data_IF_993406214315
#
_entry.id   IF_993406214315
#
_cell.length_a   1.000
_cell.length_b   1.000
_cell.length_c   1.000
_cell.angle_alpha   90.00
_cell.angle_beta   90.00
_cell.angle_gamma   90.00
#
_symmetry.space_group_name_H-M   'P 1'
#
loop_
_entity.id
_entity.type
_entity.pdbx_description
1 polymer ?
#
# COMPACT_ATOMS: atom_id res chain seq x y z
N UNK A 1 19.60 -0.81 21.82
CA UNK A 1 20.18 0.49 21.61
C UNK A 1 20.70 0.62 20.10
N UNK A 2 19.33 1.16 19.78
CA UNK A 2 19.14 1.78 18.02
C UNK A 2 20.45 2.85 17.65
N UNK A 3 20.84 1.96 16.54
CA UNK A 3 21.84 2.69 15.94
C UNK A 3 21.51 3.66 14.82
N UNK A 4 21.08 4.66 14.60
CA UNK A 4 20.86 5.47 13.77
C UNK A 4 22.04 5.86 12.66
N UNK A 5 21.89 5.24 11.47
CA UNK A 5 22.49 5.70 10.25
C UNK A 5 21.65 6.41 9.60
N UNK A 6 22.65 7.46 9.39
CA UNK A 6 21.80 8.98 8.67
C UNK A 6 22.35 8.39 7.10
N UNK A 7 21.10 8.57 6.09
CA UNK A 7 21.83 8.73 4.62
C UNK A 7 20.61 9.59 3.98
N UNK A 8 20.85 10.42 3.72
CA UNK A 8 20.29 11.89 3.12
C UNK A 8 20.28 10.95 1.12
N UNK A 9 19.09 11.09 0.81
CA UNK A 9 18.84 10.70 -0.75
C UNK A 9 17.71 12.49 -1.09
N UNK A 10 18.48 12.93 -2.23
CA UNK A 10 18.03 14.17 -2.31
C UNK A 10 17.54 13.55 -4.10
N UNK A 11 15.88 13.65 -3.70
CA UNK A 11 15.50 13.53 -5.15
C UNK A 11 14.62 14.55 -6.67
N UNK A 12 15.40 14.95 -6.99
CA UNK A 12 15.35 15.99 -8.14
C UNK A 12 13.48 15.70 -8.64
N UNK A 13 12.78 16.81 -8.26
CA UNK A 13 11.35 16.55 -9.29
C UNK A 13 11.98 16.91 -10.91
N UNK A 14 11.83 15.82 -11.31
CA UNK A 14 11.41 16.41 -13.23
C UNK A 14 9.77 16.20 -13.33
N UNK A 15 9.24 17.49 -13.81
CA UNK A 15 8.25 18.06 -14.43
C UNK A 15 8.24 17.03 -15.46
N UNK A 16 7.14 16.46 -16.08
CA UNK A 16 6.91 15.47 -17.09
C UNK A 16 5.73 16.30 -17.62
N UNK A 17 6.58 16.82 -19.01
CA UNK A 17 5.33 17.62 -19.77
C UNK A 17 4.74 16.35 -21.11
N UNK A 18 3.67 16.38 -20.75
CA UNK A 18 2.95 15.44 -21.37
C UNK A 18 2.54 15.77 -22.55
N UNK A 19 2.58 15.17 -23.74
CA UNK A 19 1.82 15.66 -25.16
C UNK A 19 0.31 15.62 -25.50
N UNK A 20 -0.69 16.47 -26.12
CA UNK A 20 -1.27 16.26 -26.45
C UNK A 20 -1.48 15.69 -27.76
N UNK A 21 -2.16 14.59 -27.51
CA UNK A 21 -2.92 13.70 -28.19
C UNK A 21 -3.72 13.25 -27.48
N UNK A 22 -5.02 12.88 -28.22
CA UNK A 22 -6.13 12.53 -28.08
C UNK A 22 -6.55 11.08 -27.28
N UNK A 23 -5.35 10.24 -26.90
CA UNK A 23 -5.52 9.44 -26.26
C UNK A 23 -6.17 9.30 -24.97
N UNK A 24 -7.72 8.84 -24.23
CA UNK A 24 -8.31 9.06 -23.41
C UNK A 24 -6.79 8.56 -22.10
N UNK A 25 -5.79 9.77 -21.86
CA UNK A 25 -4.67 10.25 -21.09
C UNK A 25 -5.31 8.86 -19.96
N UNK A 26 -4.78 7.64 -19.39
CA UNK A 26 -5.30 7.47 -18.09
C UNK A 26 -5.29 8.27 -16.70
N UNK A 27 -6.75 8.23 -16.35
CA UNK A 27 -6.67 8.94 -15.09
C UNK A 27 -5.49 9.16 -14.18
N UNK A 28 -4.83 10.44 -14.07
CA UNK A 28 -3.58 10.37 -13.17
C UNK A 28 -3.72 9.82 -11.71
N UNK A 29 -4.93 9.77 -10.90
CA UNK A 29 -5.39 9.27 -9.55
C UNK A 29 -5.60 7.56 -9.78
N UNK A 30 -6.29 6.90 -10.81
CA UNK A 30 -5.88 5.45 -11.65
C UNK A 30 -4.68 5.02 -11.57
N UNK A 31 -3.53 5.63 -12.08
CA UNK A 31 -2.37 5.32 -11.76
C UNK A 31 -1.71 5.41 -10.59
N UNK A 32 -1.76 6.70 -10.14
CA UNK A 32 -1.33 6.68 -8.85
C UNK A 32 -1.72 5.86 -7.50
N UNK A 33 -2.73 5.70 -7.81
CA UNK A 33 -3.82 4.55 -6.73
C UNK A 33 -3.31 3.68 -6.97
N UNK A 34 -3.22 2.59 -8.18
CA UNK A 34 -2.88 1.66 -8.36
C UNK A 34 -1.02 0.70 -7.90
N UNK A 35 -0.45 2.05 -8.03
CA UNK A 35 0.95 2.18 -7.72
C UNK A 35 1.01 1.72 -6.29
N UNK A 36 0.01 2.81 -5.08
CA UNK A 36 -0.06 2.75 -3.95
C UNK A 36 -0.53 1.48 -3.68
N UNK A 37 -1.85 0.94 -4.06
CA UNK A 37 -2.20 -0.62 -3.88
C UNK A 37 -1.47 -1.49 -3.68
N UNK A 38 -0.83 -1.47 -4.95
CA UNK A 38 0.44 -2.70 -5.38
C UNK A 38 1.42 -2.73 -4.02
N UNK A 39 2.04 -1.74 -4.00
CA UNK A 39 2.85 -1.20 -2.27
C UNK A 39 2.49 -1.68 -0.97
N UNK A 40 1.01 -1.32 -1.29
CA UNK A 40 0.44 -1.82 0.21
C UNK A 40 -0.05 -2.85 0.21
N UNK A 41 -0.19 -4.45 -0.43
CA UNK A 41 -0.46 -5.25 -0.84
C UNK A 41 1.31 -6.32 -0.81
N UNK A 42 2.22 -5.88 -1.09
CA UNK A 42 3.06 -6.27 -0.81
C UNK A 42 3.80 -6.12 0.91
N UNK A 43 3.29 -4.90 1.28
CA UNK A 43 3.63 -4.93 2.40
C UNK A 43 3.29 -5.24 3.10
N UNK A 44 1.76 -5.44 3.33
CA UNK A 44 0.93 -7.41 3.69
C UNK A 44 1.76 -8.36 3.64
N UNK A 45 1.66 -8.59 2.76
CA UNK A 45 2.56 -9.87 2.18
C UNK A 45 3.66 -10.23 3.08
N UNK A 46 4.57 -9.46 3.13
CA UNK A 46 5.70 -9.43 4.03
C UNK A 46 5.16 -9.03 5.76
N UNK A 47 4.31 -8.36 5.81
CA UNK A 47 3.86 -8.46 7.45
C UNK A 47 3.73 -9.49 7.52
N UNK A 48 2.39 -10.50 6.89
CA UNK A 48 2.03 -11.92 7.08
C UNK A 48 3.30 -12.60 7.43
N UNK A 49 4.32 -12.42 6.49
CA UNK A 49 5.25 -13.79 6.06
C UNK A 49 6.52 -13.49 7.87
N UNK A 50 6.54 -12.15 7.92
CA UNK A 50 7.11 -12.17 8.99
C UNK A 50 6.96 -12.17 10.44
N UNK A 51 5.39 -12.19 10.62
CA UNK A 51 5.01 -12.77 11.81
C UNK A 51 4.58 -14.36 11.74
N UNK A 52 4.72 -15.03 10.81
CA UNK A 52 4.93 -16.45 10.35
C UNK A 52 6.80 -16.95 11.06
N UNK A 53 7.36 -15.67 10.84
CA UNK A 53 8.72 -16.45 10.74
C UNK A 53 9.04 -16.20 12.94
N UNK A 54 8.30 -14.78 13.00
CA UNK A 54 8.40 -14.44 14.11
C UNK A 54 8.01 -15.28 15.20
N UNK A 55 6.54 -16.18 15.36
CA UNK A 55 5.86 -17.11 15.00
C UNK A 55 7.18 -18.76 15.86
N UNK A 56 7.65 -18.69 14.52
CA UNK A 56 8.52 -19.72 13.99
C UNK A 56 10.07 -19.75 15.61
N UNK A 57 10.25 -18.33 15.61
CA UNK A 57 11.18 -18.01 16.43
C UNK A 57 10.94 -18.36 17.60
N UNK A 58 9.92 -18.00 17.88
CA UNK A 58 9.60 -17.95 19.25
C UNK A 58 9.35 -19.55 19.75
N UNK A 59 8.33 -20.26 19.08
CA UNK A 59 8.13 -21.44 19.35
C UNK A 59 9.81 -21.99 19.40
N UNK A 60 10.26 -22.35 18.05
CA UNK A 60 11.63 -23.34 18.04
C UNK A 60 12.54 -22.79 18.86
N UNK A 61 12.87 -21.25 19.15
CA UNK A 61 14.36 -20.81 19.37
C UNK A 61 13.99 -20.69 20.83
N UNK A 62 13.08 -20.21 21.36
CA UNK A 62 12.77 -19.08 22.52
C UNK A 62 13.55 -17.78 22.59
N UNK A 63 13.19 -17.46 21.48
CA UNK A 63 13.09 -16.05 20.79
C UNK A 63 13.17 -14.79 21.53
N UNK A 64 12.69 -14.69 22.55
CA UNK A 64 12.68 -13.86 23.86
C UNK A 64 13.75 -13.79 24.75
N UNK A 65 13.88 -15.16 24.87
CA UNK A 65 15.35 -15.45 26.17
C UNK A 65 16.56 -15.39 25.23
N UNK A 66 16.77 -15.26 24.17
CA UNK A 66 18.15 -15.38 23.29
C UNK A 66 18.85 -13.72 23.90
N UNK A 67 19.99 -13.50 23.76
CA UNK A 67 20.49 -12.59 24.21
C UNK A 67 20.78 -11.96 22.34
N UNK A 68 21.53 -11.16 22.03
CA UNK A 68 21.36 -10.19 20.74
C UNK A 68 22.46 -11.13 20.00
N UNK A 69 23.74 -11.45 20.48
CA UNK A 69 24.95 -12.29 19.83
C UNK A 69 24.39 -14.22 19.62
N UNK A 70 23.19 -14.46 20.20
CA UNK A 70 22.69 -15.75 20.05
C UNK A 70 21.53 -15.23 18.56
N UNK A 71 20.78 -14.49 18.80
CA UNK A 71 20.02 -14.53 17.86
C UNK A 71 20.90 -13.95 16.50
N UNK A 72 21.80 -13.02 16.62
CA UNK A 72 23.03 -13.22 15.73
C UNK A 72 23.38 -14.60 14.84
N UNK A 73 23.18 -15.43 15.46
CA UNK A 73 23.56 -16.96 14.95
C UNK A 73 22.66 -17.32 14.23
N UNK A 74 21.83 -17.07 14.59
CA UNK A 74 20.21 -17.70 13.62
C UNK A 74 20.02 -17.07 12.44
N UNK A 75 20.50 -18.08 10.94
CA UNK A 75 19.81 -17.29 10.00
C UNK A 75 18.38 -16.70 9.64
N UNK A 76 17.93 -17.17 10.59
CA UNK A 76 16.02 -16.59 10.54
C UNK A 76 16.22 -15.13 10.98
N UNK A 77 16.79 -14.75 11.84
CA UNK A 77 17.58 -13.12 12.68
C UNK A 77 17.30 -12.56 11.46
N UNK A 78 18.39 -12.79 11.15
CA UNK A 78 18.58 -11.49 9.68
C UNK A 78 17.68 -11.22 9.18
N UNK A 79 16.85 -12.51 8.67
CA UNK A 79 16.27 -12.38 7.37
C UNK A 79 14.54 -12.02 7.88
N UNK A 80 14.67 -12.23 9.33
CA UNK A 80 13.04 -11.06 10.30
C UNK A 80 13.78 -10.03 10.55
N UNK A 81 14.76 -9.35 10.88
CA UNK A 81 15.39 -7.77 11.07
C UNK A 81 14.66 -7.46 9.39
N UNK A 82 15.67 -7.99 8.01
CA UNK A 82 15.68 -7.47 6.88
C UNK A 82 14.43 -7.40 6.67
N UNK A 83 13.37 -8.08 6.60
CA UNK A 83 12.13 -7.96 6.30
C UNK A 83 11.02 -6.83 7.60
N UNK A 84 11.27 -6.82 8.67
CA UNK A 84 10.78 -5.71 9.16
C UNK A 84 11.68 -4.05 8.78
N UNK A 85 12.43 -3.81 8.40
CA UNK A 85 12.88 -2.80 7.61
C UNK A 85 12.56 -2.53 6.57
N UNK A 86 12.08 -3.19 5.69
CA UNK A 86 11.53 -3.54 4.38
C UNK A 86 9.55 -2.92 4.72
N UNK A 87 8.94 -3.73 5.66
CA UNK A 87 7.89 -2.92 6.46
C UNK A 87 7.90 -1.86 6.39
N UNK A 88 8.54 -1.46 7.37
CA UNK A 88 8.92 0.20 8.41
C UNK A 88 9.06 1.35 6.64
N UNK A 89 10.04 0.83 6.17
CA UNK A 89 9.82 1.48 4.78
C UNK A 89 8.51 1.44 3.56
N UNK A 90 8.57 0.35 3.45
CA UNK A 90 7.10 0.24 2.71
C UNK A 90 6.22 1.07 3.16
N UNK A 91 5.87 0.87 4.88
CA UNK A 91 5.18 1.94 5.41
C UNK A 91 5.02 3.19 5.18
N UNK A 92 6.37 3.84 5.68
CA UNK A 92 6.50 5.44 5.30
C UNK A 92 5.80 5.84 4.41
N UNK A 93 6.81 4.72 2.99
CA UNK A 93 6.45 5.77 1.92
C UNK A 93 4.88 5.79 1.52
N UNK A 94 4.00 4.30 1.59
CA UNK A 94 2.80 4.62 1.66
C UNK A 94 2.14 5.87 2.11
N UNK A 95 2.77 6.18 3.39
CA UNK A 95 2.09 6.96 4.27
C UNK A 95 2.04 8.13 3.35
N UNK A 96 3.37 9.29 2.80
CA UNK A 96 3.92 10.17 2.62
C UNK A 96 2.70 10.38 1.12
N UNK A 97 2.79 8.73 -0.08
CA UNK A 97 2.45 9.21 -1.20
C UNK A 97 0.21 9.36 -0.95
N UNK A 98 -0.16 8.55 0.17
CA UNK A 98 -1.66 8.44 0.43
C UNK A 98 -1.74 9.95 0.08
N UNK A 99 -1.13 10.92 0.55
CA UNK A 99 -1.42 12.19 0.69
C UNK A 99 -1.66 12.88 -0.36
N UNK A 100 -0.71 12.28 -1.60
CA UNK A 100 -1.09 12.62 -2.84
C UNK A 100 -2.01 12.11 -3.64
N UNK A 101 -2.26 10.50 -3.43
CA UNK A 101 -3.21 10.01 -3.81
C UNK A 101 -4.70 10.86 -3.04
N UNK A 102 -5.11 11.37 -1.73
CA UNK A 102 -5.88 12.42 -1.24
C UNK A 102 -5.95 13.46 -2.42
N UNK A 103 -4.96 14.61 -2.91
CA UNK A 103 -4.99 15.71 -3.12
C UNK A 103 -5.39 15.71 -4.34
N UNK A 104 -4.86 14.57 -4.95
CA UNK A 104 -4.93 14.52 -6.61
C UNK A 104 -7.02 14.17 -6.85
N UNK A 105 -7.89 14.70 -7.60
CA UNK A 105 -8.66 14.49 -8.18
C UNK A 105 -8.73 13.46 -9.09
N UNK A 106 -10.05 12.46 -8.82
CA UNK A 106 -10.45 11.41 -9.97
C UNK A 106 -11.57 12.45 -10.53
N UNK A 107 -10.62 12.54 -12.21
CA UNK A 107 -12.10 12.94 -13.15
C UNK A 107 -12.86 11.96 -14.02
N UNK A 108 -12.45 10.70 -13.75
CA UNK A 108 -12.99 9.55 -14.38
C UNK A 108 -13.31 8.63 -13.15
N UNK A 109 -14.75 7.86 -13.36
CA UNK A 109 -15.48 6.65 -13.20
C UNK A 109 -14.37 5.52 -12.39
N UNK A 110 -13.42 4.98 -13.38
CA UNK A 110 -12.55 4.58 -12.45
C UNK A 110 -10.94 4.89 -11.93
N UNK A 111 -11.24 6.23 -12.20
CA UNK A 111 -10.24 7.05 -10.65
C UNK A 111 -10.86 6.94 -9.88
N UNK A 112 -12.33 7.28 -9.62
CA UNK A 112 -12.76 7.19 -8.50
C UNK A 112 -12.80 5.65 -7.24
N UNK A 113 -13.30 4.42 -8.75
CA UNK A 113 -12.88 3.49 -7.95
C UNK A 113 -11.88 3.03 -7.27
N UNK A 114 -10.63 3.67 -7.85
CA UNK A 114 -9.21 3.61 -7.33
C UNK A 114 -9.09 4.00 -6.13
N UNK A 115 -9.51 5.49 -6.02
CA UNK A 115 -9.66 5.56 -4.87
C UNK A 115 -10.05 5.13 -4.18
N UNK A 116 -11.66 4.63 -3.75
CA UNK A 116 -11.96 3.74 -3.18
C UNK A 116 -11.81 2.69 -3.15
N UNK A 117 -11.13 2.09 -3.74
CA UNK A 117 -10.11 0.66 -3.44
C UNK A 117 -8.94 0.90 -2.22
N UNK A 118 -8.54 2.15 -3.08
CA UNK A 118 -7.19 2.38 -1.13
C UNK A 118 -7.73 3.01 -0.16
N UNK A 119 -9.15 3.68 -0.26
CA UNK A 119 -9.72 3.94 1.03
C UNK A 119 -10.00 2.35 1.75
N UNK A 120 -10.62 1.58 1.16
CA UNK A 120 -10.94 -0.06 1.43
C UNK A 120 -9.97 -0.68 2.40
N UNK A 121 -8.90 -0.20 1.57
CA UNK A 121 -8.03 -0.97 1.71
C UNK A 121 -7.12 -0.44 3.37
N UNK A 122 -6.95 0.84 3.42
CA UNK A 122 -6.82 1.68 4.67
C UNK A 122 -7.64 1.22 6.14
N UNK A 123 -8.74 1.50 6.00
CA UNK A 123 -10.22 1.33 6.52
C UNK A 123 -10.24 -0.33 6.98
N UNK A 124 -9.38 -1.07 7.70
CA UNK A 124 -9.54 -2.42 8.18
C UNK A 124 -10.83 -2.40 8.93
N UNK A 125 -11.64 -3.81 8.30
CA UNK A 125 -12.61 -4.42 8.95
C UNK A 125 -12.48 -4.46 10.36
N UNK A 126 -11.74 -4.91 10.97
CA UNK A 126 -11.72 -4.93 12.83
C UNK A 126 -11.31 -3.63 12.94
N UNK A 127 -10.77 -2.65 12.72
CA UNK A 127 -10.79 -1.80 13.36
C UNK A 127 -12.27 -0.36 13.03
N UNK A 128 -12.77 -0.55 12.14
CA UNK A 128 -14.06 -0.04 11.92
C UNK A 128 -14.94 -0.88 10.50
N UNK A 129 -15.84 -1.66 11.28
CA UNK A 129 -16.85 -2.34 10.26
C UNK A 129 -17.92 -1.82 9.23
N UNK A 130 -18.07 -0.89 10.13
CA UNK A 130 -19.31 -0.44 9.34
C UNK A 130 -18.98 0.97 8.35
N UNK A 131 -18.07 1.37 8.77
CA UNK A 131 -17.28 2.30 7.42
C UNK A 131 -16.77 1.50 6.29
N UNK A 132 -15.58 0.28 6.78
CA UNK A 132 -15.19 -0.53 5.49
C UNK A 132 -16.29 -1.09 5.00
N UNK A 133 -17.82 -1.75 5.74
CA UNK A 133 -18.65 -1.92 4.57
C UNK A 133 -19.49 -1.23 3.84
N UNK A 134 -19.49 0.37 3.89
CA UNK A 134 -20.13 1.70 3.55
C UNK A 134 -19.06 1.66 2.08
N UNK A 135 -17.83 1.86 2.19
CA UNK A 135 -16.87 2.15 1.39
C UNK A 135 -17.01 0.57 0.26
N UNK A 136 -16.85 -0.36 0.92
CA UNK A 136 -17.43 -1.53 0.02
C UNK A 136 -18.36 -1.76 -0.59
N UNK A 137 -19.67 -1.41 -0.30
CA UNK A 137 -20.81 -1.05 -1.10
C UNK A 137 -20.77 -0.08 -1.90
N UNK A 138 -20.36 1.19 -1.66
CA UNK A 138 -20.08 2.39 -2.86
C UNK A 138 -19.60 2.05 -3.70
N UNK A 139 -18.05 1.06 -3.49
CA UNK A 139 -17.24 0.66 -4.86
C UNK A 139 -18.39 -0.44 -5.88
N UNK A 140 -19.03 -1.32 -4.94
CA UNK A 140 -19.53 -2.16 -5.94
C UNK A 140 -20.67 -1.72 -6.84
N UNK A 141 -21.61 -0.47 -6.37
CA UNK A 141 -22.30 0.40 -6.97
C UNK A 141 -21.89 0.92 -8.03
N UNK A 142 -20.90 1.63 -7.65
CA UNK A 142 -19.64 2.52 -9.23
C UNK A 142 -19.13 1.06 -10.14
N UNK A 143 -19.14 0.07 -10.19
CA UNK A 143 -18.39 -0.72 -10.95
C UNK A 143 -20.24 -1.00 -11.69
N UNK A 144 -20.97 -1.40 -10.98
CA UNK A 144 -22.28 -1.55 -11.18
C UNK A 144 -22.80 -0.11 -12.35
N UNK A 145 -22.79 0.67 -11.84
CA UNK A 145 -23.02 1.36 -12.62
C UNK A 145 -22.17 2.19 -13.87
N UNK A 146 -20.99 1.02 -14.21
CA UNK A 146 -20.60 1.19 -15.33
C UNK A 146 -20.93 1.88 -16.11
N UNK A 147 -20.87 2.75 -17.22
CA UNK A 147 -21.53 3.65 -18.40
C UNK A 147 -21.53 2.45 -19.30
N UNK A 148 -22.43 2.33 -19.92
CA UNK A 148 -22.55 1.60 -21.16
C UNK A 148 -22.72 2.44 -22.40
N UNK A 149 -21.30 2.08 -22.92
CA UNK A 149 -21.18 3.18 -24.55
C UNK A 149 -22.48 2.90 -24.95
N UNK A 150 -23.10 4.25 -24.92
CA UNK A 150 -23.79 4.77 -26.05
C UNK A 150 -25.70 3.77 -25.71
N UNK A 151 -26.44 4.28 -25.10
CA UNK A 151 -27.59 4.61 -25.83
C UNK A 151 -28.25 5.95 -26.37
N UNK A 152 -27.99 6.11 -27.27
CA UNK A 152 -28.75 6.95 -28.10
C UNK A 152 -30.12 6.98 -28.21
N UNK A 153 -30.36 8.16 -27.33
CA UNK A 153 -32.23 8.12 -27.44
C UNK A 153 -32.43 8.44 -29.00
N UNK A 154 -33.45 7.46 -29.62
CA UNK A 154 -33.86 7.58 -30.58
C UNK A 154 -35.29 7.95 -30.15
#
# INVERSE_FOLDING_TARGET
>A
MFRQSKRQAAFGGARIDLPDNGEIAPDAASALCSEWLARHCEQEQLTMRCQALETHLFRDHNWCDLSEAQRASLPEAAEFDAMNDQIIALHDFNREQLKAVTDLAATTGPGLVSKLSVALAIVLPDENEDAHALLRSILKDLEAAGIEPGRARG
#
